data_IF_654382216310
#
_entry.id   IF_654382216310
#
_cell.length_a   1.000
_cell.length_b   1.000
_cell.length_c   1.000
_cell.angle_alpha   90.00
_cell.angle_beta   90.00
_cell.angle_gamma   90.00
#
_symmetry.space_group_name_H-M   'P 1'
#
loop_
_entity.id
_entity.type
_entity.pdbx_description
1 polymer ?
#
# COMPACT_ATOMS: atom_id res chain seq x y z
N UNK A 1 50.46 28.26 15.75
CA UNK A 1 50.10 27.44 15.02
C UNK A 1 50.70 25.91 15.88
N UNK A 2 49.32 24.87 16.00
CA UNK A 2 49.89 23.37 16.67
C UNK A 2 48.35 23.05 17.11
N UNK A 3 47.51 22.21 15.93
CA UNK A 3 46.80 21.78 16.16
C UNK A 3 47.26 20.33 16.25
N UNK A 4 46.92 19.43 17.06
CA UNK A 4 47.49 18.54 17.45
C UNK A 4 46.24 17.33 18.36
N UNK A 5 46.26 16.40 17.98
CA UNK A 5 44.79 15.38 18.97
C UNK A 5 43.15 15.84 19.05
N UNK A 6 42.82 14.87 18.06
CA UNK A 6 41.60 14.26 18.14
C UNK A 6 41.39 13.15 17.02
N UNK A 7 42.24 12.55 16.58
CA UNK A 7 42.66 11.84 15.71
C UNK A 7 41.97 10.25 15.90
N UNK A 8 41.21 10.04 17.25
CA UNK A 8 41.30 8.58 18.14
C UNK A 8 40.00 8.61 18.61
N UNK A 9 38.84 9.21 17.97
CA UNK A 9 37.81 8.54 18.63
C UNK A 9 36.70 7.87 17.28
N UNK A 10 37.14 7.26 16.19
CA UNK A 10 36.39 6.68 15.25
C UNK A 10 36.57 5.52 14.92
N UNK A 11 37.60 4.56 15.92
CA UNK A 11 37.73 2.87 15.84
C UNK A 11 36.83 1.97 16.95
N UNK A 12 35.97 2.58 17.31
CA UNK A 12 35.47 1.93 18.34
C UNK A 12 34.09 1.66 18.41
N UNK A 13 33.63 1.97 17.19
CA UNK A 13 32.04 1.90 17.02
C UNK A 13 31.77 0.44 15.95
N UNK A 14 33.03 -0.08 15.17
CA UNK A 14 32.81 -0.65 14.33
C UNK A 14 32.61 -2.25 15.03
N UNK A 15 32.63 -2.34 16.31
CA UNK A 15 33.15 -3.77 16.49
C UNK A 15 31.57 -4.09 17.14
N UNK A 16 30.89 -3.55 17.35
CA UNK A 16 29.64 -3.77 17.94
C UNK A 16 28.09 -4.49 16.79
N UNK A 17 28.85 -4.42 15.75
CA UNK A 17 27.82 -5.02 14.31
C UNK A 17 27.82 -6.52 14.26
N UNK A 18 28.34 -7.24 14.93
CA UNK A 18 28.07 -8.75 14.96
C UNK A 18 26.66 -9.66 15.08
N UNK A 19 25.76 -8.22 14.23
CA UNK A 19 24.24 -9.22 14.18
C UNK A 19 24.35 -10.02 12.63
N UNK A 20 24.03 -11.32 12.92
CA UNK A 20 24.08 -11.63 11.41
C UNK A 20 22.37 -10.97 11.03
N UNK A 21 22.88 -10.60 9.85
CA UNK A 21 21.46 -9.74 8.89
C UNK A 21 21.13 -11.45 7.84
N UNK A 22 20.56 -11.79 9.22
CA UNK A 22 19.24 -13.01 8.13
C UNK A 22 18.37 -12.08 7.54
N UNK A 23 18.70 -11.80 6.76
CA UNK A 23 18.34 -11.10 5.18
C UNK A 23 17.21 -12.09 4.95
N UNK A 24 16.17 -12.38 5.25
CA UNK A 24 14.89 -13.08 5.31
C UNK A 24 14.73 -12.39 3.70
N UNK A 25 15.38 -13.22 2.33
CA UNK A 25 14.91 -12.91 1.18
C UNK A 25 13.27 -12.81 1.21
N UNK A 26 12.37 -12.13 1.11
CA UNK A 26 11.25 -11.93 1.34
C UNK A 26 11.01 -11.62 -0.39
N UNK A 27 10.37 -13.24 -0.68
CA UNK A 27 10.57 -14.35 -2.04
C UNK A 27 9.40 -12.44 -3.04
N UNK A 28 10.65 -12.68 -3.76
CA UNK A 28 10.47 -11.43 -4.96
C UNK A 28 9.64 -12.22 -5.68
N UNK A 29 8.54 -11.97 -5.84
CA UNK A 29 6.99 -12.34 -6.74
C UNK A 29 7.40 -12.05 -7.83
N UNK A 30 8.09 -12.44 -8.51
CA UNK A 30 7.99 -12.57 -10.16
C UNK A 30 6.69 -10.82 -10.35
N UNK A 31 7.77 -10.46 -11.93
CA UNK A 31 6.87 -9.24 -11.93
C UNK A 31 5.63 -9.64 -12.72
N UNK A 32 5.49 -11.09 -13.25
CA UNK A 32 4.52 -11.52 -14.16
C UNK A 32 3.72 -11.87 -12.98
N UNK A 33 3.80 -12.34 -11.45
CA UNK A 33 2.64 -12.42 -10.64
C UNK A 33 2.14 -11.59 -10.09
N UNK A 34 2.93 -10.67 -10.09
CA UNK A 34 2.52 -9.05 -9.72
C UNK A 34 1.49 -8.32 -10.62
N UNK A 35 1.64 -8.30 -11.79
CA UNK A 35 0.83 -8.20 -12.88
C UNK A 35 -0.38 -8.94 -13.39
N UNK A 36 -0.15 -9.83 -12.85
CA UNK A 36 -1.58 -10.99 -13.00
C UNK A 36 -2.41 -10.50 -11.55
N UNK A 37 -2.10 -9.74 -10.19
CA UNK A 37 -3.20 -10.45 -9.08
C UNK A 37 -3.25 -8.43 -9.20
N UNK A 38 -2.45 -7.72 -10.25
CA UNK A 38 -2.89 -6.12 -10.09
C UNK A 38 -4.47 -6.37 -11.34
N UNK A 39 -4.06 -7.16 -12.19
CA UNK A 39 -5.31 -6.96 -13.34
C UNK A 39 -6.45 -7.76 -12.88
N UNK A 40 -6.42 -8.65 -12.05
CA UNK A 40 -7.34 -9.34 -10.99
C UNK A 40 -7.98 -8.85 -10.39
N UNK A 41 -7.13 -7.49 -9.48
CA UNK A 41 -7.98 -6.58 -8.76
C UNK A 41 -8.88 -5.77 -9.26
N UNK A 42 -7.90 -5.26 -11.00
CA UNK A 42 -8.57 -4.03 -11.77
C UNK A 42 -9.91 -4.52 -12.29
N UNK A 43 -10.14 -6.14 -12.65
CA UNK A 43 -11.75 -6.77 -13.35
C UNK A 43 -12.26 -6.68 -11.81
N UNK A 44 -11.69 -7.39 -10.59
CA UNK A 44 -13.02 -7.06 -9.52
C UNK A 44 -13.60 -5.67 -9.28
N UNK A 45 -12.46 -4.97 -9.61
CA UNK A 45 -13.07 -3.45 -9.41
C UNK A 45 -14.29 -2.92 -10.86
N UNK A 46 -13.79 -3.39 -11.83
CA UNK A 46 -14.67 -3.25 -12.89
C UNK A 46 -15.84 -3.95 -12.65
N UNK A 47 -15.82 -5.21 -12.43
CA UNK A 47 -17.21 -6.12 -11.56
C UNK A 47 -18.46 -5.43 -11.51
N UNK A 48 -17.47 -4.91 -10.20
CA UNK A 48 -18.15 -4.05 -8.99
C UNK A 48 -19.05 -3.02 -9.21
N UNK A 49 -18.03 -2.16 -10.34
CA UNK A 49 -18.53 -0.86 -10.56
C UNK A 49 -19.71 -1.19 -11.96
N UNK A 50 -20.09 -2.29 -12.80
CA UNK A 50 -21.01 -2.44 -13.50
C UNK A 50 -21.82 -3.11 -12.92
N UNK A 51 -22.00 -3.66 -11.32
CA UNK A 51 -23.25 -3.80 -11.09
C UNK A 51 -23.58 -3.27 -10.24
N UNK A 52 -23.08 -2.18 -9.61
CA UNK A 52 -23.13 -0.89 -8.99
C UNK A 52 -24.40 0.01 -9.88
N UNK A 53 -23.67 0.02 -11.47
CA UNK A 53 -24.67 0.90 -12.59
C UNK A 53 -25.82 0.57 -12.51
N UNK A 54 -25.46 -0.80 -13.23
CA UNK A 54 -26.60 -1.80 -12.91
C UNK A 54 -27.95 -1.47 -11.75
N UNK A 55 -27.57 -1.83 -10.70
CA UNK A 55 -28.27 -1.20 -9.11
C UNK A 55 -28.92 0.20 -9.75
N UNK A 56 -27.88 1.03 -9.77
CA UNK A 56 -28.54 2.29 -9.92
C UNK A 56 -29.33 2.89 -11.05
N UNK A 57 -29.42 2.35 -12.11
CA UNK A 57 -29.86 2.38 -13.34
C UNK A 57 -31.54 2.00 -12.99
N UNK A 58 -31.67 0.74 -11.97
CA UNK A 58 -32.92 0.19 -12.18
C UNK A 58 -33.58 0.71 -10.85
N UNK A 59 -32.67 1.88 -9.95
CA UNK A 59 -33.38 2.75 -8.86
C UNK A 59 -34.24 3.52 -8.96
N UNK A 60 -35.75 3.72 -8.52
CA UNK A 60 -36.58 4.55 -8.81
C UNK A 60 -36.48 5.56 -7.58
N UNK A 61 -36.27 5.35 -6.46
CA UNK A 61 -36.63 6.07 -5.26
C UNK A 61 -34.84 6.24 -4.75
N UNK A 62 -34.88 7.33 -3.98
CA UNK A 62 -33.41 7.79 -3.16
C UNK A 62 -32.66 6.55 -2.06
N UNK A 63 -34.19 6.09 -1.45
CA UNK A 63 -33.89 4.76 -0.66
C UNK A 63 -33.23 3.51 -1.60
N UNK A 64 -33.43 3.21 -2.74
CA UNK A 64 -32.84 2.39 -3.36
C UNK A 64 -31.54 2.38 -3.98
N UNK A 65 -31.53 3.91 -3.96
CA UNK A 65 -29.92 4.50 -4.81
C UNK A 65 -28.73 4.44 -3.24
N UNK A 66 -29.61 4.43 -1.79
CA UNK A 66 -28.73 4.06 -0.87
C UNK A 66 -28.19 3.34 -0.49
N UNK A 67 -29.41 2.22 -1.02
CA UNK A 67 -29.21 0.88 -0.58
C UNK A 67 -28.30 0.02 -1.72
N UNK A 68 -28.41 0.57 -3.40
CA UNK A 68 -26.92 0.34 -4.16
C UNK A 68 -26.22 1.17 -3.68
N UNK A 69 -25.73 1.65 -3.16
CA UNK A 69 -24.56 2.33 -2.25
C UNK A 69 -23.48 1.56 -1.41
N UNK A 70 -25.08 1.26 -0.55
CA UNK A 70 -24.17 0.21 0.53
C UNK A 70 -23.97 -1.37 0.03
N UNK A 71 -24.66 -1.82 -0.91
CA UNK A 71 -24.56 -3.19 -1.59
C UNK A 71 -23.31 -3.09 -2.66
N UNK A 72 -23.07 -2.10 -3.71
CA UNK A 72 -21.77 -1.99 -3.80
C UNK A 72 -21.25 -0.69 -3.90
N UNK A 73 -20.49 -0.89 -2.62
CA UNK A 73 -19.35 0.30 -2.03
C UNK A 73 -18.29 0.72 -2.83
N UNK A 74 -18.08 1.90 -3.27
CA UNK A 74 -16.83 2.46 -3.84
C UNK A 74 -15.89 2.33 -3.04
N UNK A 75 -14.28 2.13 -3.49
CA UNK A 75 -13.43 1.27 -2.38
C UNK A 75 -13.06 3.22 -1.77
N UNK A 76 -13.45 2.91 -0.14
CA UNK A 76 -13.04 4.36 0.18
C UNK A 76 -11.83 4.89 0.36
N UNK A 77 -11.92 6.34 -0.23
CA UNK A 77 -10.64 6.86 -0.34
C UNK A 77 -10.13 6.74 1.22
N UNK A 78 -8.73 6.77 1.35
CA UNK A 78 -7.93 6.90 2.70
C UNK A 78 -7.81 7.94 2.47
N UNK A 79 -8.24 8.69 3.76
CA UNK A 79 -8.36 10.05 3.68
C UNK A 79 -6.62 10.01 4.27
N UNK A 80 -5.60 10.60 3.05
CA UNK A 80 -4.46 11.43 3.21
C UNK A 80 -4.50 11.67 4.54
N UNK A 81 -3.71 11.71 5.79
CA UNK A 81 -3.55 12.59 7.23
C UNK A 81 -3.13 14.27 6.67
N UNK A 82 -3.12 14.94 6.78
CA UNK A 82 -2.60 16.06 6.62
C UNK A 82 -1.38 16.20 7.39
N UNK A 83 -0.24 16.44 6.94
CA UNK A 83 0.68 16.68 7.79
C UNK A 83 0.43 18.23 8.37
N UNK A 84 0.50 18.14 9.66
CA UNK A 84 0.37 19.21 10.51
C UNK A 84 1.84 19.73 10.51
#
# INVERSE_FOLDING_TARGET
MKKVTSLALCTALLVALGAPLHAKSTPKKGFETTKKEQIRKLETRMERIQKRLACVKKAQSSAELKECSKKYPLVKRKRLKKKK
#
